data_IF_444343899638
#
_entry.id   IF_444343899638
#
_cell.length_a   1.000
_cell.length_b   1.000
_cell.length_c   1.000
_cell.angle_alpha   90.00
_cell.angle_beta   90.00
_cell.angle_gamma   90.00
#
_symmetry.space_group_name_H-M   'P 1'
#
loop_
_entity.id
_entity.type
_entity.pdbx_description
1 polymer ?
#
# COMPACT_ATOMS: atom_id res chain seq x y z
N UNK A 1 16.35 47.68 20.10
CA UNK A 1 16.93 46.60 20.12
C UNK A 1 16.03 45.14 20.11
N UNK A 2 14.49 45.73 19.96
CA UNK A 2 13.56 44.56 19.84
C UNK A 2 13.60 44.01 18.71
N UNK A 3 13.31 44.68 17.73
CA UNK A 3 13.87 44.36 16.00
C UNK A 3 14.72 43.65 15.55
N UNK A 4 15.94 43.61 15.99
CA UNK A 4 17.24 42.69 16.02
C UNK A 4 16.86 41.50 16.74
N UNK A 5 16.05 41.83 17.75
CA UNK A 5 16.25 40.10 18.60
C UNK A 5 15.08 39.35 17.52
N UNK A 6 13.94 40.31 16.93
CA UNK A 6 13.00 39.44 16.82
C UNK A 6 13.38 38.89 14.85
N UNK A 7 14.23 39.67 14.49
CA UNK A 7 14.82 39.48 13.59
C UNK A 7 15.47 38.11 13.24
N UNK A 8 16.55 38.09 14.35
CA UNK A 8 17.43 37.07 14.55
C UNK A 8 16.94 35.74 15.16
N UNK A 9 15.53 35.91 15.76
CA UNK A 9 14.48 35.01 16.31
C UNK A 9 13.94 33.83 14.84
N UNK A 10 13.85 35.13 13.47
CA UNK A 10 12.95 34.71 12.67
C UNK A 10 13.72 34.08 11.52
N UNK A 11 15.07 34.63 11.46
CA UNK A 11 16.11 33.65 10.65
C UNK A 11 16.36 32.28 11.34
N UNK A 12 16.59 32.02 12.25
CA UNK A 12 17.09 30.93 13.07
C UNK A 12 15.73 29.72 13.01
N UNK A 13 14.42 30.18 13.24
CA UNK A 13 12.88 29.62 12.35
C UNK A 13 13.11 28.78 10.94
N UNK A 14 13.26 30.02 9.88
CA UNK A 14 13.44 29.60 8.64
C UNK A 14 14.83 28.46 8.44
N UNK A 15 16.35 28.67 9.35
CA UNK A 15 17.18 27.79 8.88
C UNK A 15 16.94 26.69 9.55
N UNK A 16 16.14 26.24 10.92
CA UNK A 16 15.65 25.48 11.44
C UNK A 16 14.67 24.47 10.12
N UNK A 17 13.76 24.92 9.60
CA UNK A 17 12.34 24.50 8.41
C UNK A 17 13.75 24.23 7.24
N UNK A 18 14.58 24.76 6.95
CA UNK A 18 15.52 24.28 5.70
C UNK A 18 16.11 23.06 6.13
N UNK A 19 16.73 23.43 6.82
CA UNK A 19 17.91 22.36 8.05
C UNK A 19 16.51 21.02 8.05
N UNK A 20 15.39 21.16 8.60
CA UNK A 20 14.71 20.19 8.74
C UNK A 20 14.12 19.48 7.72
N UNK A 21 13.81 19.76 6.19
CA UNK A 21 13.90 19.76 5.18
C UNK A 21 14.58 18.84 4.27
N UNK A 22 15.93 19.74 4.67
CA UNK A 22 17.13 18.72 3.80
C UNK A 22 17.18 17.70 4.54
N UNK A 23 17.15 16.95 6.09
CA UNK A 23 17.39 16.33 6.58
C UNK A 23 16.64 14.62 6.39
N UNK A 24 15.12 15.34 6.33
CA UNK A 24 14.29 14.29 6.53
C UNK A 24 14.57 12.95 5.48
N UNK A 25 14.42 13.46 4.63
CA UNK A 25 14.53 11.99 3.05
C UNK A 25 15.60 11.07 3.59
N UNK A 26 16.83 11.69 4.68
CA UNK A 26 17.95 11.36 4.98
C UNK A 26 16.87 9.44 5.18
N UNK A 27 16.40 9.94 6.08
CA UNK A 27 15.60 8.78 6.64
C UNK A 27 15.29 7.41 6.14
N UNK A 28 14.83 8.13 4.85
CA UNK A 28 14.41 6.83 3.88
C UNK A 28 15.59 6.60 2.99
N UNK A 29 16.34 7.17 2.47
CA UNK A 29 17.30 6.77 1.43
C UNK A 29 18.42 6.03 2.24
N UNK A 30 18.68 5.64 3.60
CA UNK A 30 19.29 4.67 4.72
C UNK A 30 18.53 3.49 4.59
N UNK A 31 17.18 3.33 3.98
CA UNK A 31 16.46 1.99 4.25
C UNK A 31 16.97 0.84 2.46
N UNK A 32 16.67 -0.21 2.95
CA UNK A 32 16.52 -1.26 2.12
C UNK A 32 15.21 -1.02 0.75
N UNK A 33 14.53 -0.49 1.15
CA UNK A 33 13.62 0.29 0.20
C UNK A 33 13.42 1.96 -0.17
N UNK A 34 14.33 1.99 -1.11
CA UNK A 34 14.55 3.33 -1.06
C UNK A 34 13.61 4.57 -1.30
N UNK A 35 12.32 4.26 -2.01
CA UNK A 35 11.09 4.64 -1.94
C UNK A 35 10.19 4.53 -1.19
N UNK A 36 10.40 4.04 0.03
CA UNK A 36 9.43 4.57 1.43
C UNK A 36 8.60 5.50 1.75
N UNK A 37 6.97 5.71 0.90
CA UNK A 37 6.64 7.25 1.20
C UNK A 37 6.10 7.03 2.81
N UNK A 38 5.87 6.02 3.60
CA UNK A 38 5.44 6.42 5.05
C UNK A 38 6.83 7.24 5.21
N UNK A 39 8.05 6.38 4.92
CA UNK A 39 9.77 7.30 6.17
C UNK A 39 9.62 8.70 5.30
N UNK A 40 8.94 9.07 4.24
CA UNK A 40 9.26 10.47 3.84
C UNK A 40 8.15 11.05 4.64
N UNK A 41 7.32 11.04 5.26
CA UNK A 41 6.25 12.14 5.67
C UNK A 41 6.87 12.70 6.61
N UNK A 42 7.98 13.02 7.06
CA UNK A 42 8.22 13.95 8.29
C UNK A 42 8.98 14.80 7.30
N UNK A 43 9.16 14.62 6.21
CA UNK A 43 9.40 15.60 4.84
C UNK A 43 8.19 16.63 4.52
N UNK A 44 7.12 16.30 4.45
CA UNK A 44 6.27 17.11 3.92
C UNK A 44 5.87 18.11 4.86
N UNK A 45 6.05 17.61 6.36
CA UNK A 45 5.44 18.66 7.45
C UNK A 45 6.32 20.11 7.10
N UNK A 46 7.70 20.18 7.24
CA UNK A 46 8.62 21.41 6.60
C UNK A 46 7.97 22.01 5.32
N UNK A 47 8.23 21.17 4.13
CA UNK A 47 7.29 21.58 2.98
C UNK A 47 6.08 22.12 2.84
N UNK A 48 4.76 22.00 3.80
CA UNK A 48 4.17 22.43 3.74
C UNK A 48 3.78 23.82 4.26
N UNK A 49 4.43 24.12 5.52
CA UNK A 49 5.08 25.23 6.07
C UNK A 49 5.70 26.27 5.26
N UNK A 50 6.76 25.95 4.48
CA UNK A 50 7.39 26.58 3.48
C UNK A 50 6.32 27.00 2.43
N UNK A 51 5.97 26.23 1.74
CA UNK A 51 4.59 26.25 0.98
C UNK A 51 3.72 27.54 1.44
N UNK A 52 3.26 27.35 2.48
CA UNK A 52 2.20 28.64 3.09
C UNK A 52 2.74 29.81 3.16
N UNK A 53 3.69 29.59 3.79
CA UNK A 53 4.73 30.75 3.54
C UNK A 53 4.52 31.77 1.93
N UNK A 54 4.86 30.84 1.17
CA UNK A 54 5.20 31.18 -0.24
C UNK A 54 4.08 31.75 -0.40
N UNK A 55 3.00 31.09 -0.21
CA UNK A 55 1.50 30.73 -1.37
C UNK A 55 1.06 32.16 -0.29
N UNK A 56 1.04 32.23 0.89
CA UNK A 56 0.54 33.63 1.64
C UNK A 56 1.39 35.03 0.86
N UNK A 57 2.55 35.23 0.93
CA UNK A 57 3.49 36.20 -0.06
C UNK A 57 2.73 36.15 -1.59
N UNK A 58 2.91 35.14 -2.51
CA UNK A 58 2.57 34.85 -3.23
C UNK A 58 0.74 35.90 -4.01
N UNK A 59 -0.14 35.23 -2.96
CA UNK A 59 -1.82 35.65 -2.91
C UNK A 59 -2.12 37.35 -3.03
N UNK A 60 -0.51 37.70 -1.71
CA UNK A 60 -0.66 39.18 -2.00
C UNK A 60 -0.10 39.98 -3.30
N UNK A 61 0.30 39.34 -3.67
CA UNK A 61 0.96 39.82 -5.27
C UNK A 61 -0.02 39.53 -6.25
N UNK A 62 -0.76 38.34 -6.53
CA UNK A 62 -2.02 37.83 -7.58
C UNK A 62 -2.42 38.52 -8.15
N UNK A 63 -3.51 39.18 -9.27
CA UNK A 63 -4.84 39.32 -9.43
C UNK A 63 -5.59 38.43 -9.20
N UNK A 64 -6.76 38.65 -8.67
CA UNK A 64 -7.96 37.35 -8.29
C UNK A 64 -8.77 36.71 -9.55
N UNK A 65 -8.30 37.25 -11.00
CA UNK A 65 -8.28 36.48 -11.98
C UNK A 65 -7.12 34.99 -12.33
N UNK A 66 -5.72 35.30 -11.82
CA UNK A 66 -5.35 34.59 -11.92
C UNK A 66 -5.19 33.64 -11.18
N UNK A 67 -5.53 33.79 -9.75
CA UNK A 67 -6.14 32.77 -8.69
C UNK A 67 -7.23 32.21 -9.04
N UNK A 68 -8.38 32.51 -9.79
CA UNK A 68 -9.35 31.34 -10.20
C UNK A 68 -8.62 30.62 -11.42
N UNK A 69 -7.99 30.90 -11.93
CA UNK A 69 -7.19 30.17 -12.97
C UNK A 69 -6.00 28.61 -12.22
N UNK A 70 -5.38 29.02 -11.11
CA UNK A 70 -4.68 28.17 -10.09
C UNK A 70 -5.77 27.13 -9.19
N UNK A 71 -7.13 28.00 -9.14
CA UNK A 71 -7.63 27.19 -7.93
C UNK A 71 -8.78 26.50 -9.02
N UNK A 72 -8.90 26.63 -10.37
CA UNK A 72 -9.56 25.76 -11.32
C UNK A 72 -8.38 24.72 -11.37
N UNK A 73 -6.91 25.02 -12.18
CA UNK A 73 -6.14 23.56 -12.25
C UNK A 73 -6.01 22.74 -10.89
N UNK A 74 -5.84 23.28 -9.84
CA UNK A 74 -6.14 22.53 -8.54
C UNK A 74 -7.03 21.58 -8.55
N UNK A 75 -8.23 22.01 -8.61
CA UNK A 75 -9.36 21.29 -8.54
C UNK A 75 -9.45 19.84 -9.35
N UNK A 76 -9.26 20.63 -11.14
CA UNK A 76 -8.73 19.31 -11.97
C UNK A 76 -7.78 18.10 -11.45
N UNK A 77 -6.98 18.64 -10.92
CA UNK A 77 -5.52 18.11 -10.31
C UNK A 77 -6.12 17.07 -9.49
N UNK A 78 -7.06 17.64 -8.37
CA UNK A 78 -7.40 17.00 -7.25
C UNK A 78 -8.86 16.51 -7.94
N UNK A 79 -9.36 16.15 -8.72
CA UNK A 79 -10.30 15.27 -8.99
C UNK A 79 -9.49 14.22 -9.64
N UNK A 80 -8.94 14.86 -10.21
CA UNK A 80 -8.09 13.95 -11.48
C UNK A 80 -6.85 12.43 -10.04
N UNK A 81 -6.39 12.98 -9.62
CA UNK A 81 -5.86 12.07 -8.03
C UNK A 81 -6.81 11.41 -7.70
N UNK A 82 -7.84 11.67 -6.65
CA UNK A 82 -9.12 10.95 -6.59
C UNK A 82 -9.62 10.11 -7.53
N UNK A 83 -9.59 10.27 -8.68
CA UNK A 83 -9.84 9.35 -9.49
C UNK A 83 -8.92 8.05 -9.59
N UNK A 84 -7.51 8.54 -9.64
CA UNK A 84 -6.49 7.43 -9.55
C UNK A 84 -6.55 6.98 -8.55
N UNK A 85 -6.53 7.25 -7.46
CA UNK A 85 -6.15 6.94 -5.97
C UNK A 85 -7.51 5.63 -5.04
N UNK A 86 -9.00 6.40 -5.45
CA UNK A 86 -10.10 5.18 -5.39
C UNK A 86 -10.14 4.25 -5.89
N UNK A 87 -10.32 4.77 -7.37
CA UNK A 87 -10.46 4.17 -8.69
C UNK A 87 -9.92 2.87 -8.92
N UNK A 88 -8.56 3.55 -9.23
CA UNK A 88 -7.29 2.37 -9.90
C UNK A 88 -6.27 2.12 -8.79
N UNK A 89 -5.67 3.18 -7.80
CA UNK A 89 -4.83 2.50 -7.16
C UNK A 89 -4.87 1.33 -6.61
N UNK A 90 -5.82 1.22 -5.45
CA UNK A 90 -6.01 0.44 -4.74
C UNK A 90 -5.99 -0.84 -5.19
N UNK A 91 -6.80 -1.27 -6.33
CA UNK A 91 -7.26 -2.56 -6.90
C UNK A 91 -5.82 -2.90 -7.87
N UNK A 92 -5.33 -1.91 -8.21
CA UNK A 92 -4.01 -1.96 -9.28
C UNK A 92 -2.56 -2.72 -8.85
N UNK A 93 -2.94 -2.07 -7.34
CA UNK A 93 -1.12 -2.16 -6.43
C UNK A 93 -0.97 -3.56 -5.84
N UNK A 94 -0.71 -4.57 -5.65
CA UNK A 94 -0.40 -5.53 -4.47
C UNK A 94 -0.19 -4.97 -3.07
N UNK A 95 0.53 -3.92 -2.97
CA UNK A 95 1.51 -3.37 -1.49
C UNK A 95 -0.11 -3.00 -1.23
N UNK A 96 -1.26 -2.77 -1.82
CA UNK A 96 -2.71 -2.61 -0.69
C UNK A 96 -3.39 -3.67 -0.07
N UNK A 97 -2.57 -4.69 -0.45
CA UNK A 97 -3.67 -6.20 0.05
C UNK A 97 -4.56 -6.51 -1.23
N UNK A 98 -4.84 -6.00 -1.80
CA UNK A 98 -5.70 -6.17 -2.59
C UNK A 98 -5.63 -7.70 -3.48
N UNK A 99 -7.00 -8.21 -3.29
CA UNK A 99 -6.98 -9.76 -3.74
C UNK A 99 -8.06 -10.92 -2.89
N UNK A 100 -7.61 -10.56 -0.87
CA UNK A 100 -7.52 -11.73 0.09
C UNK A 100 -9.47 -11.32 0.06
N UNK A 101 -9.83 -10.73 -0.37
CA UNK A 101 -11.52 -10.21 0.08
C UNK A 101 -12.33 -11.28 -1.47
N UNK A 102 -11.47 -11.36 -2.30
CA UNK A 102 -12.04 -12.07 -3.70
C UNK A 102 -11.37 -13.77 -2.99
N UNK A 103 -10.41 -13.84 -2.91
CA UNK A 103 -9.87 -15.06 -2.31
C UNK A 103 -11.09 -16.21 -1.40
N UNK A 104 -11.27 -15.02 -0.46
CA UNK A 104 -12.10 -15.89 0.61
C UNK A 104 -13.54 -15.78 -0.21
N UNK A 105 -13.95 -14.69 -1.05
CA UNK A 105 -15.11 -15.35 -1.55
C UNK A 105 -15.57 -16.41 -3.02
N UNK A 106 -13.90 -16.89 -3.43
CA UNK A 106 -13.93 -17.52 -3.65
C UNK A 106 -14.10 -19.08 -3.28
N UNK A 107 -13.02 -19.06 -2.02
CA UNK A 107 -12.98 -20.28 -1.19
C UNK A 107 -14.52 -20.52 -0.25
N UNK A 108 -14.67 -19.72 0.13
CA UNK A 108 -15.84 -19.79 0.76
C UNK A 108 -16.84 -21.09 0.27
N UNK A 109 -17.21 -20.86 -0.96
CA UNK A 109 -18.31 -21.81 -1.38
C UNK A 109 -17.98 -23.50 -1.39
N UNK A 110 -16.53 -23.62 -1.74
CA UNK A 110 -15.82 -25.15 -1.75
C UNK A 110 -15.22 -25.15 -0.82
N UNK A 111 -14.82 -24.50 0.57
CA UNK A 111 -14.26 -25.10 1.48
C UNK A 111 -14.92 -26.52 2.21
N UNK A 112 -15.81 -26.82 1.86
CA UNK A 112 -16.58 -27.85 2.64
C UNK A 112 -15.64 -29.50 2.11
N UNK A 113 -15.71 -28.98 0.81
CA UNK A 113 -14.65 -30.26 -0.02
C UNK A 113 -12.81 -30.75 0.29
N UNK A 114 -12.41 -29.72 1.57
CA UNK A 114 -11.00 -29.77 1.83
C UNK A 114 -11.38 -29.75 3.66
N UNK A 115 -10.31 -30.45 4.14
CA UNK A 115 -9.93 -30.35 5.23
C UNK A 115 -9.48 -29.54 5.99
N UNK A 116 -8.49 -29.07 5.09
CA UNK A 116 -7.88 -27.78 5.29
C UNK A 116 -7.61 -26.62 4.12
N UNK A 117 -7.17 -25.57 4.83
CA UNK A 117 -6.82 -24.42 3.52
C UNK A 117 -5.87 -23.83 4.34
N UNK A 118 -4.71 -24.12 3.51
CA UNK A 118 -3.24 -23.59 3.89
C UNK A 118 -3.14 -21.95 2.69
N UNK A 119 -2.92 -20.82 3.82
CA UNK A 119 -2.80 -19.69 3.10
C UNK A 119 -1.26 -19.43 3.31
N UNK A 120 -0.35 -19.12 2.42
CA UNK A 120 0.88 -18.43 2.78
C UNK A 120 1.19 -17.23 3.57
N UNK A 121 2.01 -17.50 4.52
CA UNK A 121 2.22 -15.98 5.55
C UNK A 121 3.57 -15.59 4.40
N UNK A 122 2.68 -14.47 3.71
CA UNK A 122 4.13 -13.30 3.17
C UNK A 122 4.48 -12.66 4.25
N UNK A 123 5.00 -11.28 3.67
CA UNK A 123 4.91 -10.31 4.63
C UNK A 123 4.04 -9.67 4.67
N UNK A 124 2.31 -9.58 4.38
CA UNK A 124 1.66 -9.75 4.70
C UNK A 124 0.90 -10.20 6.09
N UNK A 125 -0.10 -9.28 6.70
CA UNK A 125 -0.97 -9.82 7.48
C UNK A 125 -2.69 -10.49 7.33
N UNK A 126 -2.03 -11.72 6.12
CA UNK A 126 -3.29 -12.28 5.66
C UNK A 126 -4.27 -12.63 6.81
N UNK A 127 -3.84 -12.73 7.75
CA UNK A 127 -5.02 -13.06 9.06
C UNK A 127 -6.17 -12.20 9.27
N UNK A 128 -6.07 -11.40 9.10
CA UNK A 128 -6.45 -9.94 9.29
C UNK A 128 -8.11 -9.96 8.56
N UNK A 129 -7.66 -10.46 6.94
CA UNK A 129 -8.51 -10.74 6.29
C UNK A 129 -9.66 -11.72 6.77
N UNK A 130 -8.88 -12.69 6.97
CA UNK A 130 -10.19 -13.38 7.11
C UNK A 130 -10.77 -14.05 8.57
N UNK A 131 -10.01 -12.97 9.53
CA UNK A 131 -10.72 -12.77 10.72
C UNK A 131 -12.04 -11.54 10.10
N UNK A 132 -11.88 -10.58 9.63
CA UNK A 132 -12.75 -9.45 9.39
C UNK A 132 -14.00 -9.66 7.97
N UNK A 133 -13.57 -11.01 7.29
CA UNK A 133 -14.77 -11.65 6.41
C UNK A 133 -15.00 -13.29 6.75
N UNK A 134 -16.33 -13.20 7.85
CA UNK A 134 -15.59 -14.75 8.18
C UNK A 134 -16.80 -15.47 7.43
N UNK A 135 -16.29 -15.46 6.29
CA UNK A 135 -17.01 -16.44 5.41
C UNK A 135 -16.53 -18.02 5.65
N UNK A 136 -15.16 -18.41 5.91
CA UNK A 136 -14.66 -19.40 5.87
C UNK A 136 -14.74 -20.13 7.22
N UNK A 137 -14.66 -21.07 7.79
CA UNK A 137 -14.63 -21.72 9.07
C UNK A 137 -13.24 -21.79 9.75
N UNK A 138 -13.36 -21.13 10.47
CA UNK A 138 -11.36 -20.62 11.05
C UNK A 138 -10.54 -22.13 11.17
N UNK A 139 -11.26 -23.10 11.62
CA UNK A 139 -10.74 -24.63 12.35
C UNK A 139 -10.09 -24.72 11.24
N UNK A 140 -10.69 -24.41 9.64
CA UNK A 140 -9.86 -25.18 8.34
C UNK A 140 -8.59 -24.61 8.12
N UNK A 141 -8.54 -22.97 8.52
CA UNK A 141 -7.30 -21.93 8.23
C UNK A 141 -6.66 -22.27 8.68
N UNK A 142 -5.16 -22.77 8.08
CA UNK A 142 -4.01 -22.49 8.34
C UNK A 142 -2.79 -21.72 7.87
N UNK A 143 -2.10 -20.95 8.59
CA UNK A 143 -1.10 -19.68 7.98
C UNK A 143 -0.01 -20.43 8.11
N UNK A 144 0.80 -20.11 7.19
CA UNK A 144 1.98 -21.59 6.92
C UNK A 144 3.05 -19.85 6.30
N UNK A 145 4.15 -20.23 7.00
CA UNK A 145 5.42 -19.59 6.28
C UNK A 145 5.64 -19.95 4.78
N UNK A 146 5.91 -19.36 4.01
CA UNK A 146 5.69 -19.59 2.79
C UNK A 146 6.61 -20.26 1.77
N UNK A 147 7.93 -20.82 2.61
CA UNK A 147 8.75 -21.27 2.12
C UNK A 147 8.83 -22.91 2.81
N UNK A 148 7.90 -22.89 4.17
CA UNK A 148 7.40 -24.17 3.95
C UNK A 148 6.20 -24.85 3.69
N UNK A 149 5.19 -24.13 2.96
CA UNK A 149 3.95 -24.43 2.79
C UNK A 149 3.67 -25.56 2.03
N UNK A 150 5.19 -26.29 1.22
CA UNK A 150 4.66 -27.16 0.19
C UNK A 150 6.14 -28.29 0.98
N UNK A 151 6.20 -28.39 2.25
CA UNK A 151 6.87 -29.21 3.01
C UNK A 151 6.31 -30.38 3.45
N UNK A 152 4.71 -30.13 3.76
CA UNK A 152 3.52 -31.19 3.77
C UNK A 152 2.89 -30.80 2.63
N UNK A 153 2.87 -31.60 1.93
CA UNK A 153 1.30 -32.09 1.18
C UNK A 153 0.64 -32.81 1.87
N UNK A 154 -0.83 -32.41 2.14
CA UNK A 154 -1.35 -33.01 2.59
C UNK A 154 -2.65 -33.64 1.32
N UNK A 155 -3.47 -34.61 1.60
CA UNK A 155 -4.33 -34.68 0.45
C UNK A 155 -5.64 -34.38 1.02
N UNK A 156 -6.49 -33.82 0.01
CA UNK A 156 -7.89 -32.83 0.43
C UNK A 156 -8.05 -31.58 1.36
N UNK A 157 -6.31 -31.04 0.87
CA UNK A 157 -6.16 -29.80 1.20
C UNK A 157 -6.21 -28.74 0.06
N UNK A 158 -6.11 -27.17 0.56
CA UNK A 158 -6.43 -26.55 -0.52
C UNK A 158 -5.44 -25.21 -0.11
N UNK A 159 -4.63 -24.35 -1.47
CA UNK A 159 -3.75 -24.06 -1.28
C UNK A 159 -3.75 -22.70 -1.46
N UNK A 160 -3.86 -21.94 -0.94
CA UNK A 160 -3.73 -20.21 -1.22
C UNK A 160 -2.27 -19.46 -1.54
N UNK A 161 -2.09 -19.13 -2.55
CA UNK A 161 -0.33 -18.87 -2.99
C UNK A 161 -0.42 -17.71 -3.64
N UNK A 162 0.56 -15.95 -3.01
CA UNK A 162 0.92 -15.59 -4.08
C UNK A 162 1.11 -15.58 -5.45
N UNK A 163 1.34 -15.28 -6.13
CA UNK A 163 1.71 -15.68 -7.53
C UNK A 163 3.32 -15.18 -7.85
N UNK A 164 3.95 -14.21 -7.28
CA UNK A 164 5.16 -14.10 -7.27
C UNK A 164 5.62 -15.28 -6.52
N UNK A 165 5.23 -15.76 -5.70
CA UNK A 165 5.85 -17.01 -4.91
C UNK A 165 5.57 -18.43 -6.05
N UNK A 166 4.92 -18.50 -6.67
CA UNK A 166 4.46 -19.88 -7.50
C UNK A 166 5.30 -19.57 -8.79
N UNK A 167 5.94 -18.06 -9.31
CA UNK A 167 6.87 -17.78 -9.84
C UNK A 167 7.95 -18.13 -10.08
N UNK A 168 8.68 -18.55 -8.66
CA UNK A 168 9.87 -18.77 -7.89
C UNK A 168 10.01 -20.19 -7.95
N UNK A 169 9.01 -20.83 -7.27
CA UNK A 169 9.25 -22.69 -6.95
C UNK A 169 8.64 -23.55 -8.24
N UNK A 170 9.26 -24.22 -8.31
CA UNK A 170 8.92 -25.11 -9.10
C UNK A 170 7.92 -26.28 -8.56
N UNK A 171 6.77 -25.97 -8.19
CA UNK A 171 5.39 -26.69 -7.43
C UNK A 171 5.28 -28.10 -8.67
N UNK A 172 5.89 -28.95 -7.81
CA UNK A 172 5.39 -30.54 -9.01
C UNK A 172 3.94 -30.96 -8.43
N UNK A 173 3.28 -31.00 -9.75
CA UNK A 173 1.98 -31.81 -9.49
C UNK A 173 0.81 -30.93 -8.98
N UNK A 174 0.15 -29.38 -9.14
CA UNK A 174 -0.46 -29.14 -8.44
C UNK A 174 -1.85 -28.80 -9.87
N UNK A 175 -3.05 -28.86 -9.07
CA UNK A 175 -4.13 -27.88 -10.31
C UNK A 175 -4.15 -26.94 -9.66
N UNK A 176 -4.73 -25.99 -10.47
CA UNK A 176 -5.27 -24.42 -10.47
C UNK A 176 -6.90 -25.06 -10.18
N UNK A 177 -7.19 -24.52 -9.06
CA UNK A 177 -8.85 -24.75 -8.63
C UNK A 177 -9.47 -23.48 -9.40
N UNK A 178 -8.43 -22.39 -8.84
CA UNK A 178 -9.22 -20.75 -9.35
C UNK A 178 -8.36 -19.68 -9.42
N UNK A 179 -8.48 -18.79 -9.66
CA UNK A 179 -7.16 -17.75 -9.33
C UNK A 179 -7.93 -16.16 -9.14
N UNK A 180 -7.25 -15.37 -8.64
CA UNK A 180 -7.64 -14.03 -8.79
C UNK A 180 -7.09 -12.95 -9.34
N UNK A 181 -7.41 -12.07 -9.98
CA UNK A 181 -6.83 -11.22 -10.74
C UNK A 181 -7.20 -9.92 -10.53
N UNK A 182 -5.90 -8.98 -10.53
CA UNK A 182 -6.25 -7.62 -10.38
C UNK A 182 -6.86 -6.74 -11.27
N UNK A 183 -7.24 -5.23 -11.57
CA UNK A 183 -7.94 -4.75 -12.62
C UNK A 183 -7.50 -4.87 -13.46
N UNK A 184 -5.92 -5.12 -13.73
CA UNK A 184 -5.31 -5.13 -15.14
C UNK A 184 -5.24 -6.79 -15.61
N UNK A 185 -5.81 -7.12 -15.08
CA UNK A 185 -6.25 -8.56 -15.19
C UNK A 185 -4.77 -9.58 -14.97
N UNK A 186 -3.88 -8.99 -14.23
CA UNK A 186 -2.95 -10.08 -13.61
C UNK A 186 -2.88 -10.52 -12.52
N UNK A 187 -2.51 -11.62 -12.51
CA UNK A 187 -2.74 -13.05 -11.31
C UNK A 187 -2.14 -12.74 -10.33
N UNK A 188 -3.03 -12.24 -8.99
CA UNK A 188 -2.27 -11.99 -7.73
C UNK A 188 -2.16 -13.26 -6.76
N UNK A 189 -2.86 -14.07 -6.64
CA UNK A 189 -3.33 -15.36 -6.05
C UNK A 189 -3.77 -16.51 -6.79
N UNK A 190 -3.38 -17.73 -6.59
CA UNK A 190 -3.98 -18.86 -7.19
C UNK A 190 -4.11 -19.81 -6.10
N UNK A 191 -5.27 -20.05 -6.58
CA UNK A 191 -6.15 -21.29 -5.30
C UNK A 191 -5.33 -22.77 -6.22
N UNK A 192 -4.98 -23.51 -5.62
CA UNK A 192 -4.31 -24.64 -6.15
C UNK A 192 -4.12 -26.06 -5.07
N UNK A 193 -4.47 -27.03 -5.58
CA UNK A 193 -4.90 -28.47 -4.86
C UNK A 193 -3.54 -29.04 -5.63
N UNK A 194 -2.81 -29.88 -4.66
CA UNK A 194 -1.66 -30.65 -4.49
C UNK A 194 -2.28 -32.27 -4.99
N UNK A 195 -1.67 -32.79 -5.75
CA UNK A 195 -1.87 -33.75 -6.65
C UNK A 195 -0.48 -35.28 -5.92
#
# INVERSE_FOLDING_TARGET
KDKKIIREKLNSQKSFLIFWAVLSPLSSAFTVEPVNFVRTLPFFIPLIIIMAIGLNNFLERINFRVLLIFIFFYLVSYLYFIDQYIIHGSKKNVAWQYGYKQVIEKVAPIQSKYQKIYIAKGEDQAYIFFLFYPKINPDKVRFVDINNILDTPQSQSLYILPFWYISKINIPHYEVVDQVNNLDRLTIFKIVELK
#
